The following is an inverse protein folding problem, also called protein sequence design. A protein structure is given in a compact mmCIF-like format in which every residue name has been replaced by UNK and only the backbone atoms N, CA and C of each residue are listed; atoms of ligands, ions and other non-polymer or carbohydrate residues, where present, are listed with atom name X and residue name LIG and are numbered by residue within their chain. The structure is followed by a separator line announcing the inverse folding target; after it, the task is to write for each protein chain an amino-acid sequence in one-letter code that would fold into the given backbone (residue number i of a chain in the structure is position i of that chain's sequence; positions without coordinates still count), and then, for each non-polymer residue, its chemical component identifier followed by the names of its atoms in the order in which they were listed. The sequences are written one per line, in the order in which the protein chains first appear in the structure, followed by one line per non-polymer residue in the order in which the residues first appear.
data_IF_235666784401
#
_entry.id   IF_235666784401
#
_cell.length_a   1.000
_cell.length_b   1.000
_cell.length_c   1.000
_cell.angle_alpha   90.00
_cell.angle_beta   90.00
_cell.angle_gamma   90.00
#
_symmetry.space_group_name_H-M   'P 1'
#
loop_
_entity.id
_entity.type
_entity.pdbx_description
1 polymer ?
#
# COMPACT_ATOMS: atom_id res chain seq x y z
N UNK A 1 -18.71 -7.42 -11.22
CA UNK A 1 -17.46 -6.95 -10.54
C UNK A 1 -17.33 -6.61 -9.57
N UNK A 2 -16.31 -6.86 -9.04
CA UNK A 2 -16.10 -6.48 -7.40
C UNK A 2 -14.31 -5.63 -7.93
N UNK A 3 -14.61 -4.19 -6.91
CA UNK A 3 -13.18 -3.23 -7.34
C UNK A 3 -13.05 -2.85 -5.94
N UNK A 4 -11.50 -2.96 -5.84
CA UNK A 4 -10.99 -2.29 -5.03
C UNK A 4 -9.42 -1.95 -5.32
N UNK A 5 -9.78 -0.15 -5.35
CA UNK A 5 -8.41 0.25 -5.23
C UNK A 5 -7.61 1.04 -4.31
N UNK A 6 -6.71 0.54 -3.69
CA UNK A 6 -5.89 0.39 -2.74
C UNK A 6 -6.59 0.96 -1.27
N UNK A 7 -7.91 0.10 -1.42
CA UNK A 7 -8.62 -0.19 0.23
C UNK A 7 -8.62 -1.33 1.08
N UNK A 8 -8.75 -2.97 0.09
CA UNK A 8 -8.91 -4.21 0.53
C UNK A 8 -7.57 -4.45 1.75
N UNK A 9 -5.98 -3.52 1.00
CA UNK A 9 -5.12 -3.59 1.39
C UNK A 9 -4.80 -3.65 3.10
N UNK A 10 -6.07 -2.78 3.62
CA UNK A 10 -5.97 -1.88 5.30
C UNK A 10 -6.88 -2.60 6.04
N UNK A 11 -7.61 -3.80 5.02
CA UNK A 11 -7.99 -4.47 6.61
C UNK A 11 -7.74 -5.12 7.20
N UNK A 12 -7.84 -5.07 8.92
CA UNK A 12 -7.41 -5.90 9.79
C UNK A 12 -7.27 -7.00 9.90
N UNK A 13 -8.17 -8.07 9.15
CA UNK A 13 -7.80 -9.39 8.85
C UNK A 13 -7.91 -9.73 7.11
N UNK A 14 -6.83 -9.58 6.97
CA UNK A 14 -6.82 -9.70 5.31
C UNK A 14 -7.13 -11.10 4.79
N UNK A 15 -7.23 -12.78 5.41
CA UNK A 15 -7.91 -13.68 4.99
C UNK A 15 -9.24 -13.29 4.55
N UNK A 16 -9.71 -13.03 6.19
CA UNK A 16 -11.15 -12.34 5.72
C UNK A 16 -11.50 -11.63 4.43
N UNK A 17 -11.27 -10.29 4.55
CA UNK A 17 -11.47 -9.36 3.66
C UNK A 17 -10.97 -10.23 1.89
N UNK A 18 -10.22 -10.97 2.05
CA UNK A 18 -10.02 -12.00 0.46
C UNK A 18 -11.04 -12.99 0.78
N UNK A 19 -11.68 -13.49 1.71
CA UNK A 19 -12.87 -14.76 1.13
C UNK A 19 -14.44 -14.11 0.94
N UNK A 20 -14.49 -12.73 1.70
CA UNK A 20 -15.55 -11.52 0.97
C UNK A 20 -15.34 -11.27 0.25
N UNK A 21 -14.49 -10.60 -0.58
CA UNK A 21 -14.32 -10.69 -2.10
C UNK A 21 -14.78 -11.47 -2.68
N UNK A 22 -14.40 -12.95 -2.14
CA UNK A 22 -14.63 -13.95 -3.16
C UNK A 22 -15.84 -14.28 -2.72
N UNK A 23 -16.69 -14.04 -2.09
CA UNK A 23 -18.10 -14.47 -1.67
C UNK A 23 -18.92 -13.75 -2.51
N UNK A 24 -18.84 -11.98 -2.17
CA UNK A 24 -19.71 -11.64 -2.85
C UNK A 24 -19.37 -11.04 -4.44
N UNK A 25 -18.38 -11.41 -5.04
CA UNK A 25 -18.45 -11.87 -6.52
C UNK A 25 -18.72 -13.19 -6.91
N UNK A 26 -19.67 -12.96 -7.88
CA UNK A 26 -20.58 -13.65 -8.28
C UNK A 26 -19.92 -14.70 -9.02
N UNK A 27 -20.60 -16.04 -9.54
CA UNK A 27 -19.89 -17.09 -10.15
C UNK A 27 -19.71 -16.32 -11.75
N UNK A 28 -18.36 -16.64 -11.88
CA UNK A 28 -18.00 -16.08 -13.51
C UNK A 28 -17.67 -14.37 -13.43
N UNK A 29 -17.80 -14.02 -12.35
CA UNK A 29 -17.97 -12.59 -11.81
C UNK A 29 -16.59 -12.19 -12.55
N UNK A 30 -15.93 -11.14 -12.13
CA UNK A 30 -14.44 -10.57 -11.98
C UNK A 30 -14.56 -9.59 -10.37
N UNK A 31 -12.82 -9.70 -10.36
CA UNK A 31 -12.01 -8.91 -8.54
C UNK A 31 -11.34 -8.43 -9.75
N UNK A 32 -11.25 -6.78 -9.38
CA UNK A 32 -10.05 -6.18 -9.94
C UNK A 32 -9.86 -5.01 -8.44
N UNK A 33 -8.24 -5.10 -8.63
CA UNK A 33 -7.74 -4.68 -7.55
C UNK A 33 -6.21 -3.96 -7.97
N UNK A 34 -6.04 -2.78 -7.15
CA UNK A 34 -4.83 -2.28 -7.11
C UNK A 34 -4.37 -2.25 -5.39
N UNK A 35 -3.04 -2.89 -5.52
CA UNK A 35 -2.20 -3.11 -4.14
C UNK A 35 -0.79 -2.07 -4.50
N UNK A 36 -0.35 -1.74 -3.15
CA UNK A 36 1.14 -1.11 -2.99
C UNK A 36 1.84 -2.10 -2.98
N UNK A 37 2.63 -2.40 -3.92
CA UNK A 37 3.94 -3.20 -3.40
C UNK A 37 4.90 -3.45 -2.23
N UNK A 38 5.63 -4.60 -1.66
CA UNK A 38 6.60 -4.07 -0.31
C UNK A 38 8.05 -3.61 -0.76
N UNK A 39 8.26 -3.77 -2.55
CA UNK A 39 9.37 -3.23 -2.73
C UNK A 39 9.31 -2.21 -3.16
N UNK A 40 8.23 -1.48 -3.25
CA UNK A 40 8.23 0.10 -3.67
C UNK A 40 8.03 1.29 -2.71
N UNK A 41 7.93 2.34 -2.84
CA UNK A 41 8.20 3.76 -1.71
C UNK A 41 7.25 3.61 -1.07
N UNK A 42 5.58 3.08 -1.35
CA UNK A 42 5.01 3.18 -0.24
C UNK A 42 5.42 1.73 0.73
N UNK A 43 6.05 0.41 0.09
CA UNK A 43 6.13 -0.28 0.95
C UNK A 43 7.29 0.00 1.89
N UNK A 44 8.34 0.68 1.45
CA UNK A 44 9.57 1.19 2.61
C UNK A 44 9.06 2.10 3.31
N UNK A 45 8.36 3.13 3.17
CA UNK A 45 7.25 4.15 3.61
C UNK A 45 6.74 3.41 5.21
N UNK A 46 5.64 1.93 4.53
CA UNK A 46 5.38 1.17 5.91
C UNK A 46 6.01 0.72 6.85
N UNK A 47 7.46 -0.01 6.54
CA UNK A 47 8.40 0.02 6.94
C UNK A 47 9.38 0.77 8.05
N UNK A 48 9.06 1.90 7.53
CA UNK A 48 9.99 2.92 8.32
C UNK A 48 8.78 3.54 9.40
N UNK A 49 7.66 3.75 9.11
CA UNK A 49 6.22 4.01 10.27
C UNK A 49 6.21 2.95 11.30
N UNK A 50 6.85 1.17 10.60
CA UNK A 50 6.29 0.47 11.46
C UNK A 50 7.55 0.49 12.55
N UNK A 51 8.81 0.76 12.35
CA UNK A 51 10.06 0.94 13.04
C UNK A 51 9.43 1.67 14.69
N UNK A 52 8.75 2.54 14.31
CA UNK A 52 7.98 3.88 15.26
C UNK A 52 6.87 3.64 16.05
N UNK A 53 6.15 3.13 15.22
CA UNK A 53 4.70 2.20 16.26
C UNK A 53 4.11 1.50 15.14
N UNK A 54 3.68 0.67 16.22
CA UNK A 54 2.72 -0.65 15.53
C UNK A 54 1.59 0.43 15.00
N UNK A 55 1.64 -0.41 13.04
CA UNK A 55 0.27 -0.13 12.69
C UNK A 55 -1.03 -0.62 13.03
N UNK A 56 -1.73 0.65 12.74
CA UNK A 56 -3.24 -0.29 13.23
C UNK A 56 -3.85 -1.56 12.44
N UNK A 57 -3.19 -1.82 11.70
CA UNK A 57 -3.45 -3.12 10.36
C UNK A 57 -3.33 -4.25 11.25
N UNK A 58 -3.07 -4.39 12.38
CA UNK A 58 -2.54 -5.61 12.87
C UNK A 58 -1.09 -6.20 12.58
N UNK A 59 -1.08 -7.35 12.72
CA UNK A 59 -0.05 -8.15 12.59
C UNK A 59 0.75 -8.45 11.36
N UNK A 60 0.09 -8.11 10.28
CA UNK A 60 0.42 -8.21 8.72
C UNK A 60 0.53 -7.00 7.81
N UNK A 61 1.32 -6.83 7.13
CA UNK A 61 1.63 -5.46 5.97
C UNK A 61 0.51 -5.41 5.20
N UNK A 62 0.15 -4.31 5.00
CA UNK A 62 -0.33 -4.28 4.10
C UNK A 62 -0.46 -4.08 2.54
N UNK A 63 1.35 -4.34 2.36
CA UNK A 63 2.12 -4.75 1.06
C UNK A 63 1.69 -5.94 0.65
N UNK A 64 1.69 -6.85 1.85
CA UNK A 64 0.98 -8.38 1.38
C UNK A 64 -0.16 -8.54 0.35
N UNK A 65 -0.87 -7.47 0.23
CA UNK A 65 -1.44 -7.58 -0.72
C UNK A 65 -1.04 -7.66 -2.24
N UNK A 66 0.11 -6.74 -2.63
CA UNK A 66 0.94 -6.67 -3.40
C UNK A 66 2.09 -7.87 -3.81
N UNK A 67 1.88 -8.91 -2.77
CA UNK A 67 2.54 -10.14 -3.36
C UNK A 67 1.75 -11.15 -4.24
N UNK A 68 2.48 -11.66 -5.10
CA UNK A 68 1.50 -12.58 -6.47
C UNK A 68 1.56 -13.64 -5.46
N UNK A 69 2.55 -13.97 -4.52
CA UNK A 69 2.00 -15.63 -4.29
C UNK A 69 1.36 -15.62 -3.04
N UNK A 70 1.28 -14.35 -1.93
CA UNK A 70 -0.13 -14.62 -1.52
C UNK A 70 -1.80 -14.36 -2.09
N UNK A 71 -1.43 -13.39 -2.91
CA UNK A 71 -2.71 -13.27 -4.21
C UNK A 71 -3.10 -14.87 -4.81
N UNK A 72 -2.04 -15.29 -5.07
CA UNK A 72 -2.63 -16.82 -5.79
C UNK A 72 -2.98 -17.80 -4.47
N UNK A 73 -2.41 -18.10 -3.47
CA UNK A 73 -2.61 -18.37 -2.52
C UNK A 73 -4.18 -18.50 -2.05
N UNK A 74 -4.50 -17.19 -2.10
CA UNK A 74 -5.88 -16.59 -1.51
C UNK A 74 -7.13 -16.70 -2.32
N UNK A 75 -6.56 -16.90 -3.93
CA UNK A 75 -7.76 -16.77 -4.96
C UNK A 75 -7.58 -18.06 -6.29
N UNK A 76 -6.24 -18.68 -6.06
CA UNK A 76 -6.34 -19.94 -6.85
C UNK A 76 -7.35 -21.20 -6.60
N UNK A 77 -7.64 -21.24 -5.07
CA UNK A 77 -9.23 -22.27 -4.90
C UNK A 77 -10.72 -21.88 -5.92
N UNK A 78 -10.10 -20.51 -6.42
CA UNK A 78 -11.67 -19.98 -6.86
C UNK A 78 -11.52 -19.12 -8.13
N UNK A 79 -10.61 -19.34 -8.71
CA UNK A 79 -10.03 -18.52 -9.52
C UNK A 79 -9.97 -19.31 -10.82
N UNK A 80 -10.31 -19.21 -12.46
CA UNK A 80 -10.16 -19.45 -13.65
C UNK A 80 -9.30 -18.97 -14.30
N UNK A 81 -8.74 -17.70 -13.81
CA UNK A 81 -7.72 -16.95 -14.29
C UNK A 81 -6.92 -16.01 -13.11
N UNK A 82 -6.14 -15.65 -12.83
CA UNK A 82 -5.24 -14.29 -12.27
C UNK A 82 -4.22 -14.03 -12.93
N UNK A 83 -4.71 -12.78 -13.37
CA UNK A 83 -3.72 -11.74 -13.94
C UNK A 83 -3.38 -10.41 -12.91
N UNK A 84 -1.43 -10.44 -12.91
CA UNK A 84 -1.22 -9.51 -12.27
C UNK A 84 0.13 -9.09 -13.19
N UNK A 85 -0.19 -7.57 -12.58
CA UNK A 85 0.94 -6.86 -13.47
C UNK A 85 1.31 -5.97 -12.13
N UNK A 86 2.73 -5.39 -12.49
CA UNK A 86 3.04 -4.54 -11.75
C UNK A 86 3.04 -3.18 -12.58
N UNK A 87 2.86 -2.33 -11.81
CA UNK A 87 2.68 -0.83 -12.52
C UNK A 87 3.29 0.01 -11.42
N UNK A 88 3.56 1.61 -12.33
CA UNK A 88 4.19 2.82 -11.21
C UNK A 88 3.17 3.73 -11.23
N UNK A 89 2.87 4.26 -10.69
CA UNK A 89 2.77 5.75 -9.77
C UNK A 89 3.60 6.43 -9.29
N UNK A 90 3.50 7.57 -9.74
CA UNK A 90 4.41 8.77 -9.75
C UNK A 90 3.88 10.00 -8.54
N UNK A 91 4.49 9.70 -7.58
CA UNK A 91 4.18 10.78 -6.84
C UNK A 91 4.89 11.91 -6.80
N UNK A 92 4.07 13.47 -7.33
CA UNK A 92 4.64 14.67 -8.15
C UNK A 92 4.05 15.76 -6.65
N UNK A 93 4.94 16.10 -5.94
CA UNK A 93 5.05 17.30 -5.26
C UNK A 93 6.21 18.61 -5.92
N UNK A 94 6.04 19.82 -5.03
CA UNK A 94 6.51 20.85 -5.21
C UNK A 94 7.86 20.96 -4.35
N UNK A 95 7.91 19.75 -3.13
CA UNK A 95 8.82 19.84 -2.74
C UNK A 95 8.97 18.48 -1.65
N UNK A 96 10.21 17.34 -0.97
CA UNK A 96 9.51 16.32 -0.08
C UNK A 96 8.98 17.01 1.20
N UNK A 97 9.14 17.83 1.35
CA UNK A 97 8.79 18.53 2.33
C UNK A 97 7.08 18.58 2.47
N UNK A 98 6.68 19.12 1.16
CA UNK A 98 5.21 19.48 1.46
C UNK A 98 4.33 18.02 1.04
N UNK A 99 4.86 17.21 0.27
CA UNK A 99 4.59 15.71 0.60
C UNK A 99 4.27 15.18 1.84
N UNK A 100 5.41 15.29 2.91
CA UNK A 100 5.20 14.91 3.97
C UNK A 100 4.36 15.60 5.12
N UNK A 101 3.93 16.90 4.78
CA UNK A 101 3.08 17.64 5.57
C UNK A 101 1.41 17.46 4.96
N UNK A 102 1.18 17.10 3.68
CA UNK A 102 0.01 16.58 3.16
C UNK A 102 -0.06 14.81 3.84
N UNK A 103 0.56 13.71 3.66
CA UNK A 103 0.75 12.92 4.01
C UNK A 103 0.53 12.57 5.84
N UNK A 104 1.09 13.59 5.97
CA UNK A 104 0.48 14.10 8.33
C UNK A 104 -0.71 14.32 8.16
N UNK A 105 -1.40 15.39 7.39
CA UNK A 105 -2.81 15.55 7.42
C UNK A 105 -3.69 14.53 7.08
N UNK A 106 -3.48 13.80 5.90
CA UNK A 106 -4.75 13.26 5.16
C UNK A 106 -4.51 11.48 5.19
N UNK A 107 -3.86 11.24 5.36
CA UNK A 107 -2.68 9.61 4.88
C UNK A 107 -3.10 9.00 6.06
N UNK A 108 -3.93 8.51 6.41
CA UNK A 108 -4.15 7.55 8.17
C UNK A 108 -2.54 6.80 8.40
N UNK A 109 -2.18 6.25 7.70
CA UNK A 109 -1.14 5.32 8.30
C UNK A 109 0.27 6.56 8.81
N UNK A 110 0.35 7.27 8.19
CA UNK A 110 1.61 8.11 8.37
C UNK A 110 0.95 9.48 9.29
N UNK A 111 -0.23 9.78 9.61
CA UNK A 111 -0.96 11.03 10.34
C UNK A 111 -1.10 9.91 11.75
N UNK A 112 -1.34 8.74 11.97
CA UNK A 112 -0.98 7.99 13.21
C UNK A 112 -0.49 7.62 13.69
N UNK A 113 0.73 7.81 12.70
CA UNK A 113 2.27 7.14 13.58
C UNK A 113 3.08 8.37 14.39
N UNK A 114 2.44 9.57 13.58
CA UNK A 114 2.60 11.00 14.17
C UNK A 114 2.53 11.59 15.46
N UNK A 115 1.05 10.44 15.40
CA UNK A 115 0.28 11.69 16.89
C UNK A 115 0.62 10.21 17.87
N UNK A 116 1.13 9.21 17.66
CA UNK A 116 1.55 8.37 19.17
C UNK A 116 3.04 8.82 19.06
N UNK A 117 3.86 9.77 18.51
CA UNK A 117 4.66 10.12 18.96
C UNK A 117 5.10 11.36 20.09
N UNK A 118 6.58 11.60 20.45
CA UNK A 118 6.63 12.68 21.69
C UNK A 118 6.99 13.50 20.36
N UNK A 119 7.92 14.84 20.65
CA UNK A 119 8.68 15.61 19.82
C UNK A 119 10.12 15.13 19.36
N UNK A 120 10.47 14.67 20.25
CA UNK A 120 11.90 14.05 19.73
C UNK A 120 11.56 12.53 18.84
N UNK A 121 10.58 11.53 19.26
CA UNK A 121 10.13 10.66 18.05
C UNK A 121 9.43 11.33 16.49
N UNK A 122 8.95 12.53 17.07
CA UNK A 122 7.91 12.67 16.08
C UNK A 122 9.13 13.39 14.76
N UNK A 123 10.27 14.10 15.13
CA UNK A 123 11.34 14.74 14.53
C UNK A 123 12.39 14.12 13.83
N UNK A 124 12.39 12.55 14.68
CA UNK A 124 13.17 11.28 14.04
C UNK A 124 12.41 10.66 12.98
N UNK A 125 11.24 10.33 13.08
CA UNK A 125 10.46 9.74 12.29
C UNK A 125 10.09 10.86 11.10
N UNK A 126 10.10 12.18 10.76
CA UNK A 126 9.76 13.32 9.98
C UNK A 126 11.51 12.67 9.01
N UNK A 127 12.91 12.89 9.82
CA UNK A 127 13.87 12.74 9.33
C UNK A 127 13.81 11.08 8.11
N UNK A 128 13.53 10.50 9.02
CA UNK A 128 13.38 8.81 8.52
C UNK A 128 12.58 8.94 6.39
N UNK A 129 11.49 9.59 6.59
CA UNK A 129 10.60 9.83 6.00
C UNK A 129 11.30 10.61 4.96
N UNK A 130 12.27 11.40 5.61
CA UNK A 130 12.75 12.54 4.61
C UNK A 130 14.06 11.92 3.73
N UNK A 131 14.30 10.93 4.71
CA UNK A 131 15.66 9.74 4.07
C UNK A 131 14.82 9.11 3.24
N UNK A 132 14.12 8.41 3.14
CA UNK A 132 13.28 7.38 2.57
C UNK A 132 12.95 8.00 0.91
N UNK A 133 11.94 9.22 1.13
CA UNK A 133 12.24 10.12 0.02
C UNK A 133 13.34 10.47 -1.16
N UNK A 134 13.84 10.65 -0.52
CA UNK A 134 15.38 11.30 -1.22
C UNK A 134 16.27 9.68 -1.60
N UNK A 135 16.06 8.62 -1.68
CA UNK A 135 16.41 7.45 -2.00
C UNK A 135 15.58 6.79 -3.09
N UNK A 136 13.92 7.71 -3.42
CA UNK A 136 13.21 7.06 -4.58
C UNK A 136 13.31 8.32 -5.58
N UNK A 137 13.59 9.22 -4.34
CA UNK A 137 13.73 10.73 -6.18
C UNK A 137 14.10 10.77 -7.08
N UNK A 138 13.01 10.81 -8.19
CA UNK A 138 13.66 11.31 -9.48
C UNK A 138 14.36 12.69 -9.59
N UNK A 139 13.86 13.95 -9.39
CA UNK A 139 13.99 15.13 -9.35
C UNK A 139 15.32 15.43 -8.68
N UNK A 140 15.67 16.70 -9.57
CA UNK A 140 17.36 17.03 -8.93
C UNK A 140 17.16 18.63 -9.16
N UNK A 141 16.12 19.25 -8.78
CA UNK A 141 15.70 20.75 -8.94
C UNK A 141 14.68 21.13 -7.24
N UNK A 142 14.90 19.94 -6.48
CA UNK A 142 14.24 20.65 -5.24
C UNK A 142 12.92 19.90 -4.94
N UNK A 143 12.26 19.49 -6.62
CA UNK A 143 10.51 18.68 -6.75
C UNK A 143 10.77 17.87 -5.90
N UNK A 144 9.89 17.26 -6.10
CA UNK A 144 9.76 15.68 -5.73
C UNK A 144 9.02 14.68 -6.96
N UNK A 145 9.79 13.75 -7.75
CA UNK A 145 9.04 12.81 -8.58
C UNK A 145 9.43 11.81 -7.63
N UNK A 146 8.54 10.64 -7.19
CA UNK A 146 9.17 9.52 -6.78
C UNK A 146 8.09 8.40 -7.06
N UNK A 147 8.33 7.29 -7.71
CA UNK A 147 8.26 6.19 -8.09
C UNK A 147 7.26 4.97 -7.22
N UNK A 148 6.29 4.86 -7.18
CA UNK A 148 5.51 3.99 -6.10
C UNK A 148 4.90 3.10 -7.12
N UNK A 149 5.84 1.31 -6.72
CA UNK A 149 4.83 0.49 -7.26
C UNK A 149 4.17 -0.36 -6.72
N UNK A 150 3.03 -0.52 -7.62
CA UNK A 150 1.87 -1.19 -7.14
C UNK A 150 1.71 -2.38 -8.32
N UNK A 151 0.81 -3.31 -7.54
CA UNK A 151 0.33 -4.58 -7.99
C UNK A 151 -1.22 -4.04 -8.80
N UNK A 152 -1.45 -4.61 -9.74
CA UNK A 152 -3.17 -4.71 -10.62
C UNK A 152 -3.20 -5.93 -10.69
N UNK A 153 -4.26 -6.12 -9.98
CA UNK A 153 -4.81 -7.69 -10.44
C UNK A 153 -6.34 -7.65 -10.68
N UNK A 154 -6.11 -8.93 -12.12
CA UNK A 154 -7.60 -9.02 -12.09
C UNK A 154 -7.84 -10.33 -12.21
N UNK A 155 -8.93 -10.81 -11.05
CA UNK A 155 -8.52 -12.05 -10.83
C UNK A 155 -10.09 -12.69 -11.48
N UNK A 156 -10.38 -13.29 -12.29
CA UNK A 156 -12.00 -14.17 -12.91
C UNK A 156 -12.20 -15.15 -12.03
N UNK A 157 -13.80 -15.10 -11.72
CA UNK A 157 -14.27 -16.06 -10.54
C UNK A 157 -14.48 -17.31 -11.97
N UNK A 158 -14.38 -18.51 -10.97
CA UNK A 158 -14.80 -19.98 -12.15
C UNK A 158 -16.22 -19.82 -12.05
N UNK A 159 -16.64 -20.63 -13.05
CA UNK A 159 -18.13 -20.85 -13.54
C UNK A 159 -18.73 -21.58 -12.67
#
# INVERSE_FOLDING_TARGET
LVVSTFGAMYAPDQPKSASELKRVCRTGGSIAMTNWTLNGFIGTLFDVLNQHSALPFGTESPTRWGDQSWINQQFSPVAESIEFRLKRFYFRYPSPIQFLEFFRTFYGPVKTAFEGLDDEGKTQLEKEVLSTIDQFNMAMDGTMIVPSEYAQIVIRKAG
#
